data_IF_806357862884
#
_entry.id   IF_806357862884
#
_cell.length_a   1.000
_cell.length_b   1.000
_cell.length_c   1.000
_cell.angle_alpha   90.00
_cell.angle_beta   90.00
_cell.angle_gamma   90.00
#
_symmetry.space_group_name_H-M   'P 1'
#
loop_
_entity.id
_entity.type
_entity.pdbx_description
1 polymer ?
#
# COMPACT_ATOMS: atom_id res chain seq x y z
N UNK A 1 32.74 -8.63 -6.86
CA UNK A 1 31.16 -8.40 -7.23
C UNK A 1 30.84 -6.79 -6.84
N UNK A 2 31.68 -6.49 -7.17
CA UNK A 2 31.59 -4.71 -6.54
C UNK A 2 31.38 -3.67 -7.36
N UNK A 3 30.08 -3.74 -8.07
CA UNK A 3 29.34 -2.64 -9.24
C UNK A 3 28.15 -2.69 -8.74
N UNK A 4 27.73 -1.72 -8.01
CA UNK A 4 26.01 -1.32 -7.71
C UNK A 4 25.24 -1.52 -9.34
N UNK A 5 26.03 -1.84 -9.82
CA UNK A 5 24.87 -1.57 -11.68
C UNK A 5 24.57 -3.15 -11.78
N UNK A 6 25.42 -3.81 -11.23
CA UNK A 6 25.48 -5.50 -11.71
C UNK A 6 24.29 -6.10 -10.45
N UNK A 7 24.15 -5.25 -8.79
CA UNK A 7 23.23 -5.49 -7.96
C UNK A 7 22.27 -5.17 -8.58
N UNK A 8 21.63 -3.91 -9.12
CA UNK A 8 20.34 -3.46 -9.53
C UNK A 8 19.65 -4.02 -10.84
N UNK A 9 21.10 -4.04 -12.13
CA UNK A 9 20.94 -5.07 -13.09
C UNK A 9 19.83 -6.32 -12.69
N UNK A 10 20.42 -7.43 -11.54
CA UNK A 10 20.02 -8.39 -11.08
C UNK A 10 18.79 -8.75 -10.68
N UNK A 11 18.30 -7.46 -9.41
CA UNK A 11 16.75 -7.11 -8.85
C UNK A 11 16.03 -6.42 -10.39
N UNK A 12 16.28 -5.85 -11.28
CA UNK A 12 15.27 -5.60 -12.30
C UNK A 12 14.97 -7.33 -13.08
N UNK A 13 16.42 -7.80 -13.53
CA UNK A 13 16.18 -8.91 -14.47
C UNK A 13 15.56 -10.15 -13.50
N UNK A 14 15.40 -10.51 -11.82
CA UNK A 14 14.79 -11.22 -11.25
C UNK A 14 13.30 -10.22 -11.04
N UNK A 15 13.12 -9.26 -10.91
CA UNK A 15 11.91 -8.73 -11.26
C UNK A 15 11.13 -8.55 -12.04
N UNK A 16 11.52 -8.65 -13.08
CA UNK A 16 10.94 -9.19 -15.08
C UNK A 16 10.49 -10.02 -14.80
N UNK A 17 11.19 -11.10 -14.44
CA UNK A 17 11.13 -12.49 -14.47
C UNK A 17 9.81 -12.85 -13.75
N UNK A 18 9.99 -12.37 -12.30
CA UNK A 18 8.77 -12.95 -11.63
C UNK A 18 7.38 -12.09 -11.61
N UNK A 19 7.24 -10.80 -12.37
CA UNK A 19 6.31 -9.88 -12.79
C UNK A 19 5.64 -10.35 -14.11
N UNK A 20 6.72 -10.82 -15.31
CA UNK A 20 6.37 -11.97 -16.45
C UNK A 20 5.29 -13.01 -15.72
N UNK A 21 6.20 -13.65 -14.84
CA UNK A 21 5.33 -14.90 -14.71
C UNK A 21 4.13 -15.16 -13.97
N UNK A 22 3.85 -13.68 -12.70
CA UNK A 22 2.52 -12.69 -12.20
C UNK A 22 1.55 -12.51 -13.09
N UNK A 23 1.96 -12.60 -14.23
CA UNK A 23 1.02 -11.77 -15.30
C UNK A 23 0.48 -13.04 -15.82
N UNK A 24 1.76 -14.05 -16.24
CA UNK A 24 1.08 -15.15 -17.42
C UNK A 24 0.11 -16.20 -16.25
N UNK A 25 0.06 -15.77 -14.98
CA UNK A 25 -0.94 -16.70 -14.17
C UNK A 25 -2.42 -15.31 -13.77
N UNK A 26 -2.34 -14.31 -14.24
CA UNK A 26 -3.42 -13.18 -13.94
C UNK A 26 -3.29 -12.98 -12.57
N UNK A 27 -1.99 -12.66 -11.92
CA UNK A 27 -2.29 -12.28 -10.54
C UNK A 27 -1.62 -10.59 -10.81
N UNK A 28 -2.29 -9.98 -9.70
CA UNK A 28 -1.62 -8.73 -9.29
C UNK A 28 -0.12 -8.35 -9.51
N UNK A 29 0.38 -7.60 -10.25
CA UNK A 29 1.94 -7.30 -10.54
C UNK A 29 2.81 -6.91 -9.10
N UNK A 30 1.76 -6.40 -8.29
CA UNK A 30 2.46 -6.00 -6.87
C UNK A 30 2.88 -7.38 -5.72
N UNK A 31 1.85 -8.64 -6.36
CA UNK A 31 2.33 -9.73 -5.73
C UNK A 31 3.90 -10.32 -6.55
N UNK A 32 4.10 -10.00 -7.40
CA UNK A 32 5.37 -9.99 -8.36
C UNK A 32 6.68 -9.45 -7.23
N UNK A 33 6.49 -7.89 -7.32
CA UNK A 33 7.43 -7.42 -7.12
C UNK A 33 7.80 -7.27 -5.14
N UNK A 34 6.54 -7.95 -4.56
CA UNK A 34 7.29 -8.42 -2.92
C UNK A 34 7.81 -9.79 -2.93
N UNK A 35 7.57 -10.49 -3.85
CA UNK A 35 8.19 -11.81 -4.09
C UNK A 35 9.66 -11.74 -4.67
N UNK A 36 9.81 -10.45 -5.48
CA UNK A 36 11.24 -10.15 -5.44
C UNK A 36 11.77 -9.41 -4.86
N UNK A 37 11.22 -8.73 -3.71
CA UNK A 37 12.25 -8.35 -2.95
C UNK A 37 12.43 -9.31 -1.74
N UNK A 38 11.44 -10.34 -1.68
CA UNK A 38 12.14 -11.72 -0.67
C UNK A 38 13.52 -12.29 -1.13
N UNK A 39 13.34 -12.44 -2.53
CA UNK A 39 14.46 -13.10 -3.22
C UNK A 39 15.80 -12.53 -3.51
N UNK A 40 15.49 -11.26 -3.73
CA UNK A 40 16.69 -10.16 -3.71
C UNK A 40 17.29 -9.69 -1.80
N UNK A 41 16.58 -9.99 -1.59
CA UNK A 41 17.06 -9.56 -0.06
C UNK A 41 17.66 -10.59 0.59
N UNK A 42 17.93 -10.42 2.10
CA UNK A 42 18.82 -11.19 2.75
C UNK A 42 18.35 -12.66 3.34
N UNK A 43 17.35 -12.34 2.95
CA UNK A 43 16.70 -14.04 2.98
C UNK A 43 16.80 -14.94 2.27
N UNK A 44 17.24 -14.98 0.76
CA UNK A 44 17.64 -15.39 0.02
C UNK A 44 19.04 -15.42 -1.04
N UNK A 45 18.63 -14.61 -1.80
CA UNK A 45 19.99 -14.08 -2.41
C UNK A 45 20.92 -13.08 -2.09
N UNK A 46 20.53 -12.68 -0.76
CA UNK A 46 21.60 -11.20 -0.59
C UNK A 46 22.35 -10.59 -1.20
N UNK A 47 21.51 -10.37 -2.80
CA UNK A 47 22.18 -9.55 -3.25
C UNK A 47 22.32 -7.92 -2.84
N UNK A 48 21.33 -7.71 -2.11
CA UNK A 48 20.96 -6.34 -1.58
C UNK A 48 22.00 -5.78 -0.78
N UNK A 49 23.57 -6.34 -1.35
CA UNK A 49 24.78 -5.75 -0.06
C UNK A 49 24.66 -4.33 -0.03
N UNK A 50 24.43 -3.52 -0.72
CA UNK A 50 24.64 -1.80 -0.41
C UNK A 50 23.25 -1.45 -0.23
N UNK A 51 22.57 -1.14 1.19
CA UNK A 51 21.50 -1.07 2.03
C UNK A 51 21.13 0.57 1.18
N UNK A 52 22.26 1.31 1.33
CA UNK A 52 22.33 2.61 1.42
C UNK A 52 22.17 2.88 -0.21
N UNK A 53 22.80 2.68 -0.99
CA UNK A 53 22.29 2.79 -2.35
C UNK A 53 20.64 2.24 -2.82
N UNK A 54 20.51 1.14 -2.52
CA UNK A 54 19.46 0.55 -2.01
C UNK A 54 18.39 1.02 -1.75
N UNK A 55 18.19 1.70 -0.40
CA UNK A 55 17.67 3.14 0.00
C UNK A 55 17.34 4.06 -0.48
N UNK A 56 18.20 4.88 -1.07
CA UNK A 56 18.17 5.90 -2.19
C UNK A 56 17.04 5.61 -3.73
N UNK A 57 17.55 4.72 -4.01
CA UNK A 57 16.32 4.67 -5.52
C UNK A 57 15.06 4.28 -5.02
N UNK A 58 15.14 3.54 -3.95
CA UNK A 58 13.54 3.21 -3.26
C UNK A 58 13.12 4.86 -3.07
N UNK A 59 13.95 5.60 -2.11
CA UNK A 59 12.84 7.02 -2.06
C UNK A 59 12.82 7.67 -3.52
N UNK A 60 13.70 7.28 -4.35
CA UNK A 60 13.31 8.16 -5.69
C UNK A 60 12.31 7.32 -6.13
N UNK A 61 12.25 6.37 -6.32
CA UNK A 61 10.82 5.44 -7.05
C UNK A 61 9.90 5.80 -6.32
N UNK A 62 9.63 5.69 -4.79
CA UNK A 62 8.43 5.96 -4.01
C UNK A 62 7.90 7.61 -4.58
N UNK A 63 9.03 8.47 -4.39
CA UNK A 63 9.21 10.02 -4.55
C UNK A 63 8.19 10.23 -6.45
N UNK A 64 8.71 9.23 -7.45
CA UNK A 64 7.91 9.30 -8.46
C UNK A 64 6.66 8.85 -8.92
N UNK A 65 6.26 7.64 -8.02
CA UNK A 65 5.17 6.78 -7.67
C UNK A 65 4.35 8.05 -7.26
N UNK A 66 4.29 8.67 -5.78
CA UNK A 66 3.51 9.34 -5.48
C UNK A 66 3.26 10.53 -6.21
N UNK A 67 4.47 11.11 -6.98
CA UNK A 67 4.31 12.27 -7.81
C UNK A 67 3.29 11.94 -8.90
N UNK A 68 3.23 10.92 -9.66
CA UNK A 68 2.75 10.18 -10.80
C UNK A 68 0.86 9.37 -10.18
N UNK A 69 0.97 9.60 -8.94
CA UNK A 69 -0.54 9.61 -8.19
C UNK A 69 -1.04 10.56 -8.40
N UNK A 70 -0.39 11.64 -7.98
CA UNK A 70 -0.72 13.06 -7.28
C UNK A 70 -1.22 13.41 -8.74
N UNK A 71 -0.37 13.23 -10.25
CA UNK A 71 -1.04 13.67 -11.49
C UNK A 71 -2.50 13.01 -12.27
N UNK A 72 -2.59 11.97 -11.50
CA UNK A 72 -3.91 11.21 -11.76
C UNK A 72 -4.93 12.01 -10.86
N UNK A 73 -4.87 12.31 -9.78
CA UNK A 73 -6.38 12.67 -9.14
C UNK A 73 -7.18 13.92 -9.87
N UNK A 74 -8.27 13.92 -10.40
CA UNK A 74 -8.74 15.09 -10.52
C UNK A 74 -9.56 15.67 -8.79
N UNK A 75 -9.05 16.74 -8.45
CA UNK A 75 -9.43 17.43 -7.36
C UNK A 75 -11.10 17.40 -7.47
N UNK A 76 -11.69 17.18 -8.30
CA UNK A 76 -13.55 17.90 -8.68
C UNK A 76 -14.16 16.37 -8.71
N UNK A 77 -12.89 15.53 -8.85
CA UNK A 77 -13.31 14.15 -8.47
C UNK A 77 -13.59 13.48 -7.18
N UNK A 78 -12.67 13.75 -6.50
CA UNK A 78 -12.35 13.73 -4.66
C UNK A 78 -13.38 14.68 -4.23
N UNK A 79 -13.86 15.95 -4.54
CA UNK A 79 -15.11 16.57 -3.93
C UNK A 79 -15.88 16.04 -4.35
N UNK A 80 -16.52 15.60 -5.28
CA UNK A 80 -17.90 15.19 -5.83
C UNK A 80 -18.41 14.09 -4.45
N UNK A 81 -16.95 12.85 -4.41
CA UNK A 81 -17.40 11.73 -3.78
C UNK A 81 -16.82 12.26 -2.49
N UNK A 82 -16.21 13.05 -1.97
CA UNK A 82 -16.08 13.17 -0.56
C UNK A 82 -16.86 13.14 0.92
N UNK A 83 -17.94 13.71 0.58
CA UNK A 83 -19.02 13.55 1.64
C UNK A 83 -19.38 11.79 1.72
N UNK A 84 -19.89 11.43 0.38
CA UNK A 84 -20.27 9.71 0.53
C UNK A 84 -19.06 9.12 0.97
N UNK A 85 -17.57 8.74 0.51
CA UNK A 85 -16.72 8.82 1.37
C UNK A 85 -16.28 8.66 2.69
N UNK A 86 -16.18 9.70 2.87
CA UNK A 86 -16.13 9.75 4.38
C UNK A 86 -17.07 9.37 5.24
N UNK A 87 -18.11 9.21 4.98
CA UNK A 87 -19.37 8.42 6.01
C UNK A 87 -19.06 7.10 5.58
N UNK A 88 -18.67 6.59 4.55
CA UNK A 88 -18.28 5.19 4.11
C UNK A 88 -16.94 4.81 5.04
N UNK A 89 -15.45 5.83 5.09
CA UNK A 89 -15.12 5.61 5.42
C UNK A 89 -14.49 5.21 7.00
N UNK A 90 -15.31 6.86 7.67
CA UNK A 90 -15.35 6.42 9.23
C UNK A 90 -16.21 5.01 9.62
N UNK A 91 -17.50 4.75 8.64
CA UNK A 91 -18.27 3.76 9.04
C UNK A 91 -17.60 2.65 9.50
N UNK A 92 -16.80 2.24 7.88
CA UNK A 92 -15.95 0.92 7.66
C UNK A 92 -14.73 0.79 8.66
N UNK A 93 -13.84 1.59 9.01
CA UNK A 93 -12.76 1.76 10.17
C UNK A 93 -13.62 1.37 12.02
N UNK A 94 -14.47 1.97 12.12
CA UNK A 94 -15.07 1.52 13.05
C UNK A 94 -15.58 0.17 13.43
N UNK A 95 -16.63 -0.19 11.86
CA UNK A 95 -16.69 -1.74 11.69
C UNK A 95 -15.50 -2.63 12.21
N UNK A 96 -14.94 -2.12 11.18
CA UNK A 96 -14.03 -3.57 10.60
C UNK A 96 -12.65 -3.12 12.30
N UNK A 97 -12.55 -2.42 12.90
CA UNK A 97 -12.23 -2.27 14.27
C UNK A 97 -12.53 -3.01 15.67
N UNK A 98 -14.02 -3.03 15.53
CA UNK A 98 -15.04 -3.41 16.83
C UNK A 98 -14.96 -4.86 16.18
N UNK A 99 -15.24 -5.05 14.67
CA UNK A 99 -14.72 -6.83 14.44
C UNK A 99 -13.34 -7.36 15.27
N UNK A 100 -12.42 -6.86 14.84
CA UNK A 100 -11.18 -6.92 15.08
C UNK A 100 -11.01 -7.25 16.08
N UNK A 101 -11.47 -5.88 17.05
CA UNK A 101 -10.96 -6.31 18.84
C UNK A 101 -12.00 -7.44 19.27
N UNK A 102 -13.67 -7.59 18.72
CA UNK A 102 -14.09 -9.07 19.00
C UNK A 102 -13.22 -10.43 18.53
N UNK A 103 -12.75 -10.33 17.09
CA UNK A 103 -11.90 -11.24 16.71
C UNK A 103 -10.48 -11.80 17.85
N UNK A 104 -10.04 -10.47 18.46
CA UNK A 104 -8.63 -10.54 19.21
C UNK A 104 -8.68 -10.87 20.31
N UNK A 105 -10.35 -10.22 21.15
CA UNK A 105 -10.21 -10.73 22.42
C UNK A 105 -10.92 -12.46 22.44
N UNK A 106 -11.74 -12.97 21.42
CA UNK A 106 -12.09 -14.56 21.06
C UNK A 106 -11.14 -14.89 21.18
N UNK A 107 -9.33 -14.46 20.76
CA UNK A 107 -8.09 -15.27 20.45
C UNK A 107 -7.43 -15.29 22.07
N UNK A 108 -8.02 -14.84 22.86
CA UNK A 108 -7.47 -14.27 24.61
C UNK A 108 -6.35 -12.97 24.30
N UNK A 109 -6.49 -12.24 23.31
CA UNK A 109 -5.46 -10.94 23.44
C UNK A 109 -5.86 -10.19 24.42
N UNK A 110 -4.94 -9.34 24.98
CA UNK A 110 -5.65 -8.18 26.12
C UNK A 110 -6.76 -7.08 25.35
N UNK A 111 -7.77 -6.77 26.25
CA UNK A 111 -8.76 -5.80 25.34
C UNK A 111 -7.97 -4.44 24.86
N UNK A 112 -6.56 -4.27 25.11
CA UNK A 112 -5.98 -3.12 24.29
C UNK A 112 -4.89 -3.66 23.00
N UNK A 113 -4.38 -4.93 23.16
CA UNK A 113 -3.82 -5.70 22.21
C UNK A 113 -4.73 -5.97 21.11
N UNK A 114 -6.19 -6.29 21.57
CA UNK A 114 -7.22 -6.83 20.52
C UNK A 114 -7.76 -5.84 19.50
N UNK A 115 -8.02 -3.68 20.20
CA UNK A 115 -7.81 -3.04 19.99
C UNK A 115 -7.22 -2.22 18.79
N UNK A 116 -6.12 -2.74 19.00
CA UNK A 116 -4.76 -2.31 18.21
C UNK A 116 -4.56 -3.23 17.27
N UNK A 117 -5.18 -4.64 17.04
CA UNK A 117 -4.80 -5.14 16.20
C UNK A 117 -6.49 -5.20 14.94
N UNK A 118 -7.64 -4.75 15.89
CA UNK A 118 -8.72 -4.42 14.76
C UNK A 118 -8.53 -3.27 14.31
N UNK A 119 -7.96 -1.92 14.81
CA UNK A 119 -7.73 -1.08 14.20
C UNK A 119 -6.66 -0.99 12.94
N UNK A 120 -5.44 -1.73 13.22
CA UNK A 120 -4.57 -2.33 12.03
C UNK A 120 -4.76 -2.80 11.02
N UNK A 121 -6.38 -3.55 11.26
CA UNK A 121 -6.44 -4.05 10.17
C UNK A 121 -7.80 -2.93 9.28
N UNK A 122 -8.59 -2.33 9.95
CA UNK A 122 -9.44 -1.63 9.17
C UNK A 122 -8.29 -0.65 8.20
N UNK A 123 -7.44 -0.30 8.07
CA UNK A 123 -6.58 0.85 7.11
C UNK A 123 -6.31 -0.04 6.03
N UNK A 124 -6.98 0.51 5.17
CA UNK A 124 -6.88 -0.41 3.47
C UNK A 124 -5.13 0.82 3.11
N UNK A 125 -4.57 0.31 1.47
CA UNK A 125 -3.39 0.58 1.24
C UNK A 125 -4.20 1.07 0.03
N UNK A 126 -4.05 2.50 -0.03
CA UNK A 126 -4.15 3.27 -1.38
C UNK A 126 -3.70 3.07 -2.64
N UNK A 127 -1.93 2.70 -2.58
CA UNK A 127 -1.47 2.66 -3.38
C UNK A 127 -1.70 1.34 -4.06
N UNK A 128 -2.00 0.29 -3.29
CA UNK A 128 -2.39 -1.16 -3.81
C UNK A 128 -3.76 -1.23 -4.32
N UNK A 129 -4.40 -0.21 -4.07
CA UNK A 129 -6.05 -0.20 -4.44
C UNK A 129 -5.92 0.53 -5.89
N UNK A 130 -5.20 1.42 -5.68
CA UNK A 130 -5.48 2.04 -6.94
C UNK A 130 -4.11 1.62 -8.12
N UNK A 131 -3.08 1.15 -7.80
CA UNK A 131 -2.90 -0.13 -8.77
C UNK A 131 -3.48 -1.04 -9.39
N UNK A 132 -4.00 -2.25 -8.57
CA UNK A 132 -5.16 -3.06 -8.65
C UNK A 132 -6.40 -2.88 -10.30
N UNK A 133 -6.84 -1.22 -9.74
CA UNK A 133 -7.92 -0.62 -10.51
C UNK A 133 -7.12 -0.34 -11.92
N UNK A 134 -5.79 0.28 -11.73
CA UNK A 134 -4.94 0.37 -12.71
C UNK A 134 -4.67 -0.54 -13.64
N UNK A 135 -4.22 -1.52 -13.23
CA UNK A 135 -4.06 -2.63 -14.33
C UNK A 135 -5.01 -3.78 -14.52
N UNK A 136 -6.47 -3.20 -14.09
CA UNK A 136 -8.03 -3.95 -14.78
C UNK A 136 -8.40 -2.71 -15.55
N UNK A 137 -7.84 -1.39 -15.72
CA UNK A 137 -8.19 -0.33 -16.00
C UNK A 137 -9.94 0.42 -15.69
N UNK A 138 -10.15 -0.28 -14.59
CA UNK A 138 -11.31 0.26 -13.75
C UNK A 138 -11.31 1.76 -12.65
N UNK A 139 -10.56 2.59 -13.43
CA UNK A 139 -10.16 3.49 -11.92
C UNK A 139 -11.31 4.25 -12.28
N UNK A 140 -11.93 4.54 -13.48
CA UNK A 140 -12.96 5.44 -14.20
C UNK A 140 -14.13 4.87 -13.70
N UNK A 141 -14.81 3.79 -13.06
CA UNK A 141 -15.95 3.33 -12.88
C UNK A 141 -16.31 4.07 -11.69
N UNK A 142 -17.79 3.54 -11.26
CA UNK A 142 -17.98 4.54 -9.86
C UNK A 142 -17.30 3.69 -8.54
N UNK A 143 -17.46 2.72 -8.26
CA UNK A 143 -16.81 1.67 -7.27
C UNK A 143 -15.40 1.85 -7.45
N UNK A 144 -14.40 2.20 -8.47
CA UNK A 144 -13.30 2.24 -8.05
C UNK A 144 -12.68 3.82 -8.05
N UNK A 145 -13.96 4.52 -8.17
CA UNK A 145 -13.58 6.60 -8.05
C UNK A 145 -14.00 5.82 -6.21
N UNK A 146 -14.78 5.64 -5.59
CA UNK A 146 -15.53 5.75 -4.72
C UNK A 146 -14.54 4.79 -3.76
N UNK A 147 -13.42 3.48 -3.74
CA UNK A 147 -12.60 3.36 -3.29
C UNK A 147 -11.44 3.65 -3.06
N UNK A 148 -10.81 4.58 -4.65
CA UNK A 148 -9.80 5.35 -4.18
C UNK A 148 -10.35 7.11 -3.23
N UNK A 149 -11.62 7.21 -3.34
CA UNK A 149 -12.02 8.51 -2.55
C UNK A 149 -12.04 8.02 -0.89
N UNK A 150 -12.49 7.15 -0.64
CA UNK A 150 -12.42 6.26 0.82
C UNK A 150 -11.12 6.29 0.93
N UNK A 151 -10.03 5.54 0.69
CA UNK A 151 -8.65 5.45 0.62
C UNK A 151 -7.96 6.79 0.82
N UNK A 152 -8.48 7.96 0.16
CA UNK A 152 -7.93 9.02 0.27
C UNK A 152 -8.49 9.72 1.73
N UNK A 153 -9.65 10.09 1.82
CA UNK A 153 -10.29 10.53 3.13
C UNK A 153 -9.04 9.46 4.58
N UNK A 154 -9.20 8.04 4.54
CA UNK A 154 -8.57 7.23 5.74
C UNK A 154 -7.17 8.16 5.78
N UNK A 155 -6.65 8.20 4.47
CA UNK A 155 -4.63 8.78 4.54
C UNK A 155 -4.98 9.98 5.50
N UNK A 156 -5.93 10.96 5.09
CA UNK A 156 -5.99 11.98 5.87
C UNK A 156 -6.21 11.75 7.25
N UNK A 157 -7.28 11.34 7.62
CA UNK A 157 -7.74 11.06 8.61
C UNK A 157 -6.25 10.22 9.54
N UNK A 158 -5.81 9.81 8.93
CA UNK A 158 -4.51 9.14 9.94
C UNK A 158 -2.76 9.99 9.29
N UNK A 159 -3.37 10.73 9.08
CA UNK A 159 -1.91 12.06 8.67
C UNK A 159 -2.09 13.07 10.08
N UNK A 160 -3.98 13.35 10.20
CA UNK A 160 -3.77 14.00 11.08
C UNK A 160 -3.70 13.61 12.20
N UNK A 161 -4.09 12.49 12.40
CA UNK A 161 -3.91 11.70 13.65
C UNK A 161 -2.67 11.50 14.30
N UNK A 162 -2.02 11.27 13.35
CA UNK A 162 -0.14 11.41 13.37
C UNK A 162 0.31 12.77 13.76
N UNK A 163 0.07 14.03 12.40
CA UNK A 163 0.27 14.95 13.50
C UNK A 163 0.05 15.70 15.23
N UNK A 164 -0.82 15.18 15.72
CA UNK A 164 -1.59 15.90 16.32
C UNK A 164 -0.61 14.51 17.77
N UNK A 165 -0.87 13.76 17.49
CA UNK A 165 0.23 12.24 18.48
C UNK A 165 1.70 12.64 18.39
N UNK A 166 2.15 13.33 17.29
CA UNK A 166 3.32 13.50 17.20
C UNK A 166 4.16 14.97 17.72
N UNK A 167 2.75 15.92 17.93
CA UNK A 167 2.68 17.08 18.30
C UNK A 167 2.84 17.10 19.96
N UNK A 168 2.73 16.43 20.77
CA UNK A 168 2.29 16.10 21.64
C UNK A 168 3.69 14.51 22.71
#
# INVERSE_FOLDING_TARGET
MDNVFTGLSLIIVIGAAVAFLMRAINQPLIIGYIITGIIVGPAVLHVASSPDTLKLFSDLGIALLLFIIGLGLNPQIVKEVSKTASYVGIIQVAVITVLGWILGTSLGLSGTAAAILGASLAFSSTIIITKMLSDKHEQGRLYGKIAISVSLVQDMIAIALVVITSAG
#
